data_IF_258839209809
#
_entry.id   IF_258839209809
#
_cell.length_a   1.000
_cell.length_b   1.000
_cell.length_c   1.000
_cell.angle_alpha   90.00
_cell.angle_beta   90.00
_cell.angle_gamma   90.00
#
_symmetry.space_group_name_H-M   'P 1'
#
loop_
_entity.id
_entity.type
_entity.pdbx_description
1 polymer ?
#
# COMPACT_ATOMS: atom_id res chain seq x y z
N UNK A 1 13.70 -11.78 -24.70
CA UNK A 1 14.26 -11.23 -23.41
C UNK A 1 14.62 -9.87 -23.39
N UNK A 2 16.23 -9.77 -23.41
CA UNK A 2 16.88 -8.95 -23.81
C UNK A 2 16.10 -7.61 -24.01
N UNK A 3 15.44 -7.31 -25.08
CA UNK A 3 14.81 -5.99 -25.76
C UNK A 3 13.89 -5.51 -24.58
N UNK A 4 13.01 -6.39 -23.95
CA UNK A 4 12.07 -6.09 -23.43
C UNK A 4 12.86 -5.16 -21.65
N UNK A 5 14.10 -6.13 -21.37
CA UNK A 5 15.16 -5.24 -20.34
C UNK A 5 15.65 -3.82 -20.04
N UNK A 6 15.32 -3.90 -21.80
CA UNK A 6 16.23 -2.55 -21.95
C UNK A 6 15.35 -1.59 -22.43
N UNK A 7 13.72 -1.88 -22.42
CA UNK A 7 12.48 -0.91 -22.77
C UNK A 7 12.34 -0.60 -21.54
N UNK A 8 12.38 -1.37 -20.36
CA UNK A 8 11.79 -0.98 -18.99
C UNK A 8 12.61 -0.55 -18.34
N UNK A 9 14.17 -0.80 -18.30
CA UNK A 9 15.39 0.02 -17.72
C UNK A 9 15.37 1.63 -18.00
N UNK A 10 15.29 1.72 -19.41
CA UNK A 10 14.62 3.32 -20.09
C UNK A 10 13.46 3.83 -19.82
N UNK A 11 12.37 3.50 -19.28
CA UNK A 11 11.33 3.81 -18.06
C UNK A 11 11.44 4.12 -17.28
N UNK A 12 12.02 3.39 -16.20
CA UNK A 12 12.56 3.24 -15.02
C UNK A 12 13.26 4.83 -14.95
N UNK A 13 14.37 4.48 -15.49
CA UNK A 13 15.50 5.41 -15.50
C UNK A 13 15.00 7.09 -15.94
N UNK A 14 13.85 7.37 -16.43
CA UNK A 14 12.99 8.58 -16.83
C UNK A 14 12.53 8.98 -15.39
N UNK A 15 11.52 7.93 -14.87
CA UNK A 15 10.61 7.81 -14.02
C UNK A 15 11.19 8.62 -12.87
N UNK A 16 12.74 7.80 -12.45
CA UNK A 16 13.91 7.89 -11.67
C UNK A 16 14.37 9.51 -11.37
N UNK A 17 14.34 10.43 -12.77
CA UNK A 17 15.01 11.57 -12.95
C UNK A 17 13.76 12.54 -12.37
N UNK A 18 12.95 12.33 -12.05
CA UNK A 18 11.26 13.31 -11.93
C UNK A 18 11.25 13.87 -11.10
N UNK A 19 10.80 12.55 -10.41
CA UNK A 19 9.72 12.44 -9.45
C UNK A 19 10.14 12.66 -7.71
N UNK A 20 9.22 12.94 -7.13
CA UNK A 20 9.24 13.64 -5.82
C UNK A 20 8.35 12.26 -5.07
N UNK A 21 8.11 11.31 -6.11
CA UNK A 21 7.39 9.94 -5.65
C UNK A 21 8.49 8.95 -6.17
N UNK A 22 9.48 8.45 -5.46
CA UNK A 22 9.96 7.13 -6.02
C UNK A 22 9.69 6.46 -6.59
N UNK A 23 10.11 6.05 -7.98
CA UNK A 23 9.90 4.61 -8.58
C UNK A 23 9.63 3.76 -8.56
N UNK A 24 10.47 3.27 -7.29
CA UNK A 24 9.87 1.96 -6.58
C UNK A 24 8.24 2.18 -5.65
N UNK A 25 7.64 3.27 -5.59
CA UNK A 25 6.16 3.71 -4.74
C UNK A 25 5.27 3.45 -6.40
N UNK A 26 5.23 4.48 -7.28
CA UNK A 26 4.73 3.66 -8.46
C UNK A 26 4.62 2.45 -9.18
N UNK A 27 5.64 1.70 -9.11
CA UNK A 27 5.49 -0.24 -9.30
C UNK A 27 4.84 -0.64 -8.10
N UNK A 28 5.21 -0.38 -7.00
CA UNK A 28 4.13 -0.38 -5.68
C UNK A 28 2.67 -0.56 -6.25
N UNK A 29 2.10 0.71 -6.68
CA UNK A 29 0.92 1.29 -6.92
C UNK A 29 0.58 0.27 -8.06
N UNK A 30 1.27 0.20 -9.19
CA UNK A 30 1.06 -0.81 -10.53
C UNK A 30 0.97 -2.03 -10.25
N UNK A 31 1.57 -2.24 -9.18
CA UNK A 31 1.24 -3.94 -8.10
C UNK A 31 -0.02 -4.27 -7.40
N UNK A 32 -0.32 -2.84 -7.01
CA UNK A 32 -1.53 -3.38 -6.40
C UNK A 32 -1.51 -3.42 -5.08
N UNK A 33 -0.09 -2.78 -4.22
CA UNK A 33 0.03 -2.79 -3.40
C UNK A 33 -0.44 -1.80 -1.94
N UNK A 34 -0.52 -2.38 -0.98
CA UNK A 34 -1.33 -1.47 -0.26
C UNK A 34 -0.52 -0.03 0.44
N UNK A 35 -1.10 1.09 0.50
CA UNK A 35 0.03 2.31 0.97
C UNK A 35 -0.28 2.64 2.72
N UNK A 36 -0.01 1.27 3.55
CA UNK A 36 -0.05 0.97 4.34
C UNK A 36 0.54 -0.34 4.72
N UNK A 37 1.48 -0.55 5.47
CA UNK A 37 2.27 -1.90 6.37
C UNK A 37 0.70 -2.10 7.21
N UNK A 38 0.35 -3.15 7.55
CA UNK A 38 -1.10 -3.58 8.88
C UNK A 38 -0.51 -5.15 9.28
N UNK A 39 0.63 -4.78 9.77
CA UNK A 39 0.56 -6.93 10.43
C UNK A 39 -0.33 -6.93 11.15
N UNK A 40 -1.16 -6.30 11.50
CA UNK A 40 -2.16 -6.90 12.35
C UNK A 40 -3.43 -5.64 12.77
N UNK A 41 -4.65 -6.50 12.29
CA UNK A 41 -5.67 -5.71 12.54
C UNK A 41 -6.29 -5.81 13.93
N UNK A 42 -6.35 -4.61 14.59
CA UNK A 42 -6.71 -4.38 15.79
C UNK A 42 -7.94 -4.27 16.09
N UNK A 43 -8.46 -5.18 16.91
CA UNK A 43 -10.01 -5.10 16.93
C UNK A 43 -10.62 -3.50 17.57
N UNK A 44 -10.95 -3.22 17.26
CA UNK A 44 -11.80 -1.64 17.74
C UNK A 44 -12.25 -2.16 19.31
N UNK A 45 -11.79 -2.56 20.45
CA UNK A 45 -12.01 -3.08 21.66
C UNK A 45 -12.63 -1.89 22.34
N UNK A 46 -13.25 -0.48 22.06
CA UNK A 46 -13.95 0.81 23.17
C UNK A 46 -14.77 0.60 23.48
N UNK A 47 -15.61 -0.53 23.49
CA UNK A 47 -17.18 -0.41 23.75
C UNK A 47 -17.83 -1.38 24.00
N UNK A 48 -16.77 -2.60 23.98
CA UNK A 48 -17.37 -4.52 24.10
C UNK A 48 -18.13 -4.16 25.94
N UNK A 49 -18.24 -3.40 26.64
CA UNK A 49 -18.85 -2.82 27.76
C UNK A 49 -19.97 -2.13 27.48
N UNK A 50 -20.24 -1.25 26.79
CA UNK A 50 -21.29 -0.63 26.63
C UNK A 50 -22.19 -1.04 25.44
N UNK A 51 -21.49 -1.97 24.52
CA UNK A 51 -22.74 -2.65 23.80
C UNK A 51 -23.25 -4.05 24.32
N UNK A 52 -22.24 -4.91 25.60
CA UNK A 52 -23.14 -5.23 26.30
C UNK A 52 -24.29 -5.06 27.07
N UNK A 53 -23.93 -3.55 27.70
CA UNK A 53 -25.20 -3.20 28.26
C UNK A 53 -26.14 -2.78 27.60
N UNK A 54 -25.88 -2.14 26.33
CA UNK A 54 -27.15 -1.55 25.28
C UNK A 54 -27.75 -3.15 24.94
N UNK A 55 -27.82 -4.41 24.81
CA UNK A 55 -28.34 -5.51 24.49
C UNK A 55 -28.47 -6.42 25.49
N UNK A 56 -28.78 -6.04 26.70
CA UNK A 56 -29.73 -6.43 28.20
C UNK A 56 -30.26 -5.71 28.24
N UNK A 57 -30.51 -4.90 27.90
CA UNK A 57 -32.00 -3.45 28.47
C UNK A 57 -32.75 -3.93 27.22
#
# INVERSE_FOLDING_TARGET
KVKARKLIVKIVNVLGVKMEIGSPFICSYLLGMPDHYTNRKFAVCYWQSFVSHVRKS
#
